data_IF_953508660684
#
_entry.id   IF_953508660684
#
_cell.length_a   1.000
_cell.length_b   1.000
_cell.length_c   1.000
_cell.angle_alpha   90.00
_cell.angle_beta   90.00
_cell.angle_gamma   90.00
#
_symmetry.space_group_name_H-M   'P 1'
#
loop_
_entity.id
_entity.type
_entity.pdbx_description
1 polymer ?
#
# COMPACT_ATOMS: atom_id res chain seq x y z
N UNK A 1 8.05 26.32 -8.93
CA UNK A 1 7.35 25.35 -8.33
C UNK A 1 8.39 23.88 -8.74
N UNK A 2 8.96 23.37 -7.65
CA UNK A 2 9.52 21.64 -8.15
C UNK A 2 8.73 20.83 -8.40
N UNK A 3 8.46 20.11 -9.74
CA UNK A 3 8.35 18.98 -9.79
C UNK A 3 7.82 18.00 -9.01
N UNK A 4 6.92 17.44 -9.11
CA UNK A 4 7.14 16.20 -7.41
C UNK A 4 7.75 14.91 -8.22
N UNK A 5 8.52 14.63 -7.25
CA UNK A 5 9.07 13.20 -7.64
C UNK A 5 8.36 12.00 -6.99
N UNK A 6 7.41 11.94 -6.36
CA UNK A 6 6.57 10.67 -6.10
C UNK A 6 4.85 11.88 -5.80
N UNK A 7 4.22 10.44 -7.00
CA UNK A 7 2.95 10.90 -7.11
C UNK A 7 1.91 9.80 -6.65
N UNK A 8 1.00 10.09 -5.51
CA UNK A 8 0.40 8.80 -5.09
C UNK A 8 -1.43 9.18 -5.82
N UNK A 9 -1.61 7.94 -7.05
CA UNK A 9 -2.37 7.85 -7.75
C UNK A 9 -3.88 7.19 -6.53
N UNK A 10 -4.78 7.44 -6.36
CA UNK A 10 -5.58 6.90 -5.03
C UNK A 10 -6.89 7.77 -5.84
N UNK A 11 -8.19 6.69 -5.43
CA UNK A 11 -9.69 7.72 -5.55
C UNK A 11 -9.91 8.37 -4.21
N UNK A 12 -10.13 9.58 -4.34
CA UNK A 12 -10.20 10.62 -3.27
C UNK A 12 -11.90 11.15 -3.61
N UNK A 13 -11.93 11.60 -2.40
CA UNK A 13 -13.61 12.23 -2.21
C UNK A 13 -13.64 13.65 -2.85
N UNK A 14 -14.58 14.27 -3.16
CA UNK A 14 -14.63 15.97 -3.35
C UNK A 14 -13.54 16.20 -4.08
N UNK A 15 -12.45 15.71 -4.96
CA UNK A 15 -11.38 16.49 -5.73
C UNK A 15 -11.95 15.81 -7.23
N UNK A 16 -11.12 17.02 -7.79
CA UNK A 16 -11.49 16.42 -9.35
C UNK A 16 -10.13 15.83 -10.05
N UNK A 17 -9.16 15.74 -9.55
CA UNK A 17 -8.25 14.92 -9.98
C UNK A 17 -7.54 13.81 -8.68
N UNK A 18 -8.02 12.35 -8.98
CA UNK A 18 -7.07 11.41 -7.84
C UNK A 18 -5.89 11.68 -7.68
N UNK A 19 -4.77 13.01 -7.77
CA UNK A 19 -3.55 12.56 -7.48
C UNK A 19 -3.01 13.72 -6.55
N UNK A 20 -1.99 12.87 -5.45
CA UNK A 20 -1.72 13.88 -4.52
C UNK A 20 -0.12 13.36 -4.66
N UNK A 21 0.45 14.31 -4.57
CA UNK A 21 1.81 14.92 -4.43
C UNK A 21 2.44 14.45 -2.76
N UNK A 22 3.57 13.64 -3.02
CA UNK A 22 3.88 12.51 -1.71
C UNK A 22 5.67 12.79 -1.99
N UNK A 23 5.85 13.35 -2.45
CA UNK A 23 7.44 14.13 -2.51
C UNK A 23 7.87 13.94 -1.15
N UNK A 24 9.06 13.64 -0.74
CA UNK A 24 10.18 13.63 0.41
C UNK A 24 10.24 15.16 0.80
N UNK A 25 10.53 16.24 0.08
CA UNK A 25 10.45 17.96 0.20
C UNK A 25 9.96 18.26 0.00
N UNK A 26 8.57 17.83 -0.47
CA UNK A 26 7.42 18.86 -0.54
C UNK A 26 6.69 19.02 0.12
N UNK A 27 5.35 19.72 0.35
CA UNK A 27 4.35 20.13 1.06
C UNK A 27 3.21 19.03 0.30
N UNK A 28 3.10 18.20 0.89
CA UNK A 28 1.96 16.95 0.76
C UNK A 28 0.75 17.07 0.77
N UNK A 29 -0.35 17.31 -0.86
CA UNK A 29 -1.21 17.78 -1.32
C UNK A 29 -1.90 17.23 -2.24
N UNK A 30 -3.08 17.33 -2.90
CA UNK A 30 -3.86 17.47 -4.08
C UNK A 30 -3.05 18.24 -4.62
N UNK A 31 -3.27 17.46 -6.51
CA UNK A 31 -2.72 18.07 -7.37
C UNK A 31 -3.50 18.84 -8.14
N UNK A 32 -3.44 19.90 -8.84
CA UNK A 32 -4.10 20.87 -9.52
C UNK A 32 -4.10 20.27 -11.12
N UNK A 33 -5.41 20.57 -11.39
CA UNK A 33 -5.50 20.64 -12.91
C UNK A 33 -4.03 20.73 -13.91
N UNK A 34 -3.20 20.37 -14.95
CA UNK A 34 -2.62 21.23 -15.61
C UNK A 34 -1.19 21.64 -14.76
N UNK A 35 -1.00 21.14 -13.90
CA UNK A 35 -0.09 20.83 -12.71
C UNK A 35 0.91 20.46 -13.44
N UNK A 36 0.59 19.12 -13.83
CA UNK A 36 1.97 18.06 -13.94
C UNK A 36 2.39 18.60 -15.15
N UNK A 37 1.72 19.24 -16.19
CA UNK A 37 2.40 19.15 -17.88
C UNK A 37 1.56 17.98 -18.59
N UNK A 38 0.69 16.37 -18.32
CA UNK A 38 0.52 15.77 -18.46
C UNK A 38 -0.63 16.16 -19.56
N UNK A 39 -1.32 14.88 -20.39
CA UNK A 39 -2.41 15.55 -21.66
C UNK A 39 -3.62 15.99 -20.96
N UNK A 40 -4.38 16.91 -21.68
CA UNK A 40 -5.82 16.71 -21.21
C UNK A 40 -6.62 15.58 -21.35
N UNK A 41 -6.51 14.73 -22.34
CA UNK A 41 -7.29 13.19 -22.64
C UNK A 41 -6.50 12.41 -21.25
N UNK A 42 -5.50 11.75 -20.65
CA UNK A 42 -5.06 11.23 -19.62
C UNK A 42 -5.94 12.45 -18.25
N UNK A 43 -5.99 13.67 -18.15
CA UNK A 43 -6.35 14.29 -16.95
C UNK A 43 -7.77 14.30 -17.08
N UNK A 44 -8.70 14.12 -17.81
CA UNK A 44 -10.13 13.62 -18.19
C UNK A 44 -9.92 12.60 -18.00
N UNK A 45 -9.39 11.61 -18.17
CA UNK A 45 -9.54 9.99 -17.76
C UNK A 45 -9.34 9.32 -16.48
N UNK A 46 -8.58 10.40 -16.03
CA UNK A 46 -8.43 10.31 -14.56
C UNK A 46 -9.04 10.70 -13.90
N UNK A 47 -9.84 12.02 -13.92
CA UNK A 47 -11.25 12.20 -13.33
C UNK A 47 -12.23 11.77 -13.63
N UNK A 48 -12.68 10.67 -15.15
CA UNK A 48 -14.06 10.32 -14.78
C UNK A 48 -13.58 8.90 -14.33
N UNK A 49 -12.28 8.18 -14.40
CA UNK A 49 -12.31 7.12 -13.06
C UNK A 49 -12.98 7.62 -11.85
N UNK A 50 -12.22 8.97 -11.08
CA UNK A 50 -12.39 9.32 -9.76
C UNK A 50 -14.11 9.44 -9.46
N UNK A 51 -14.38 9.93 -10.51
CA UNK A 51 -16.17 10.22 -10.33
C UNK A 51 -17.08 9.02 -10.32
N UNK A 52 -16.18 8.13 -11.49
CA UNK A 52 -16.81 6.62 -11.51
C UNK A 52 -17.25 6.45 -10.01
N UNK A 53 -15.91 5.89 -9.64
CA UNK A 53 -15.93 5.29 -8.11
C UNK A 53 -16.72 6.29 -6.59
N UNK A 54 -16.57 7.39 -6.98
CA UNK A 54 -17.38 8.31 -6.29
C UNK A 54 -18.98 8.02 -6.69
N UNK A 55 -19.54 8.36 -7.49
CA UNK A 55 -20.64 7.80 -7.84
C UNK A 55 -20.84 6.23 -7.14
N UNK A 56 -19.61 5.27 -7.32
CA UNK A 56 -19.73 4.32 -7.06
C UNK A 56 -20.64 3.83 -5.55
N UNK A 57 -19.68 4.63 -4.93
CA UNK A 57 -19.18 4.57 -3.40
C UNK A 57 -20.21 4.67 -2.45
N UNK A 58 -20.91 5.75 -3.26
CA UNK A 58 -21.91 6.88 -2.79
C UNK A 58 -21.91 7.41 -1.45
N UNK A 59 -22.78 7.75 -0.50
CA UNK A 59 -22.80 7.98 1.10
C UNK A 59 -22.36 7.05 1.75
N UNK A 60 -21.93 5.86 1.69
CA UNK A 60 -22.35 4.94 2.48
C UNK A 60 -21.10 4.23 2.43
N UNK A 61 -19.99 4.27 1.68
CA UNK A 61 -18.52 4.43 1.25
C UNK A 61 -18.16 2.84 0.79
N UNK A 62 -19.36 1.98 0.05
CA UNK A 62 -19.23 0.68 0.38
C UNK A 62 -19.16 0.02 -1.57
N UNK A 63 -18.47 -0.42 -1.52
CA UNK A 63 -18.88 -1.07 -3.07
C UNK A 63 -19.83 -2.10 -3.51
N UNK A 64 -20.62 -1.20 -4.29
CA UNK A 64 -21.80 -1.92 -4.85
C UNK A 64 -21.49 -3.72 -5.67
N UNK A 65 -20.51 -4.34 -6.17
CA UNK A 65 -19.66 -5.61 -5.66
C UNK A 65 -18.71 -5.35 -5.97
N UNK A 66 -18.06 -6.90 -5.32
CA UNK A 66 -16.25 -6.91 -5.22
C UNK A 66 -15.97 -7.10 -7.19
N UNK A 67 -16.70 -7.65 -8.10
CA UNK A 67 -16.19 -7.02 -9.28
C UNK A 67 -16.51 -5.46 -10.13
N UNK A 68 -17.02 -4.79 -9.24
CA UNK A 68 -16.63 -3.40 -9.33
C UNK A 68 -15.63 -2.99 -8.41
N UNK A 69 -15.39 -3.17 -7.63
CA UNK A 69 -13.60 -3.14 -7.09
C UNK A 69 -12.82 -3.19 -7.64
N UNK A 70 -12.68 -4.76 -8.83
CA UNK A 70 -11.56 -4.97 -9.08
C UNK A 70 -11.34 -4.63 -10.40
N UNK A 71 -12.40 -4.18 -11.10
CA UNK A 71 -12.59 -3.32 -12.37
C UNK A 71 -11.67 -2.01 -11.92
N UNK A 72 -12.34 -1.69 -10.60
CA UNK A 72 -11.66 -0.40 -10.22
C UNK A 72 -10.28 -0.12 -10.52
N UNK A 73 -9.56 -1.21 -9.61
CA UNK A 73 -7.76 -1.55 -8.96
C UNK A 73 -7.46 -1.83 -10.51
N UNK A 74 -7.97 -2.64 -11.29
CA UNK A 74 -7.31 -3.10 -12.40
C UNK A 74 -7.31 -1.61 -13.45
N UNK A 75 -8.27 -0.71 -13.42
CA UNK A 75 -8.47 0.44 -14.24
C UNK A 75 -7.23 1.16 -13.51
N UNK A 76 -7.17 1.71 -12.06
CA UNK A 76 -6.27 2.15 -11.59
C UNK A 76 -4.46 2.05 -12.02
N UNK A 77 -4.11 0.82 -12.46
CA UNK A 77 -3.00 0.13 -12.72
C UNK A 77 -2.71 0.64 -14.26
N UNK A 78 -3.77 0.48 -15.04
CA UNK A 78 -3.30 1.07 -16.43
C UNK A 78 -3.41 2.58 -16.48
N UNK A 79 -4.23 3.40 -15.74
CA UNK A 79 -3.90 5.07 -15.84
C UNK A 79 -2.62 5.16 -15.35
N UNK A 80 -1.87 4.15 -14.05
CA UNK A 80 -1.24 4.45 -13.84
C UNK A 80 0.34 3.93 -14.60
N UNK A 81 0.01 3.47 -15.15
CA UNK A 81 0.82 2.66 -16.53
C UNK A 81 1.14 4.22 -17.70
N UNK A 82 0.16 4.92 -18.03
CA UNK A 82 -0.18 5.79 -19.03
C UNK A 82 0.61 7.56 -18.29
N UNK A 83 0.03 7.47 -17.05
CA UNK A 83 0.58 8.33 -15.86
C UNK A 83 2.26 8.51 -15.99
N UNK A 84 2.27 7.36 -15.84
CA UNK A 84 3.96 6.79 -15.73
C UNK A 84 4.56 7.37 -17.08
N UNK A 85 4.00 6.89 -17.93
CA UNK A 85 4.99 7.23 -18.98
C UNK A 85 5.08 8.57 -19.62
N UNK A 86 4.22 9.22 -19.61
CA UNK A 86 4.11 10.73 -20.00
C UNK A 86 4.94 11.28 -18.64
N UNK A 87 5.31 11.17 -17.31
CA UNK A 87 5.65 11.55 -16.21
C UNK A 87 7.11 11.31 -16.19
N UNK A 88 7.53 10.24 -16.70
CA UNK A 88 8.97 10.09 -17.45
C UNK A 88 9.58 9.45 -15.74
N UNK A 89 11.47 8.93 -15.93
CA UNK A 89 11.90 9.00 -14.70
C UNK A 89 12.31 9.34 -13.68
N UNK A 90 11.87 10.82 -13.55
CA UNK A 90 11.62 12.43 -12.56
C UNK A 90 11.06 11.99 -11.93
N UNK A 91 9.74 11.20 -12.16
CA UNK A 91 8.60 11.13 -10.86
C UNK A 91 8.18 9.70 -10.95
N UNK A 92 8.24 9.17 -9.86
CA UNK A 92 7.45 7.95 -9.38
C UNK A 92 5.88 7.73 -9.07
N UNK A 93 5.02 7.12 -9.81
CA UNK A 93 3.77 6.91 -9.39
C UNK A 93 3.70 5.98 -8.74
N UNK A 94 2.58 5.91 -7.67
CA UNK A 94 2.37 4.68 -6.63
C UNK A 94 0.57 4.72 -6.79
N UNK A 95 0.34 3.50 -6.41
CA UNK A 95 -1.35 3.37 -6.49
C UNK A 95 -1.91 2.99 -5.04
N UNK A 96 -3.15 2.51 -4.88
CA UNK A 96 -4.14 2.05 -4.21
C UNK A 96 -4.33 2.90 -2.66
N UNK A 97 -5.01 2.44 -1.89
CA UNK A 97 -5.20 3.10 -0.50
C UNK A 97 -3.89 2.95 0.60
N UNK A 98 -2.50 2.65 0.23
CA UNK A 98 -1.51 1.98 1.18
C UNK A 98 -0.86 3.37 1.49
N UNK A 99 -1.54 4.07 2.71
CA UNK A 99 -1.51 5.46 3.73
C UNK A 99 0.49 5.23 3.64
N UNK A 100 1.00 6.07 2.70
CA UNK A 100 2.64 6.08 2.65
C UNK A 100 3.21 7.11 4.21
N UNK A 101 3.56 6.41 4.87
CA UNK A 101 3.91 6.47 6.17
C UNK A 101 5.83 6.08 5.66
N UNK A 102 6.05 6.50 4.14
CA UNK A 102 7.37 6.49 4.23
C UNK A 102 7.35 8.11 3.99
N UNK A 103 6.71 9.30 4.11
CA UNK A 103 6.99 10.41 4.19
C UNK A 103 6.65 11.23 5.91
N UNK A 104 6.99 10.02 6.56
CA UNK A 104 6.99 10.06 7.78
C UNK A 104 7.85 9.38 8.66
N UNK A 105 8.94 9.80 8.83
CA UNK A 105 9.46 9.79 9.96
C UNK A 105 8.67 10.50 11.07
N UNK A 106 8.38 9.91 12.10
CA UNK A 106 7.88 10.88 13.29
C UNK A 106 8.83 12.10 13.87
N UNK A 107 8.61 12.78 12.78
CA UNK A 107 9.64 14.24 12.78
C UNK A 107 9.06 14.74 14.15
N UNK A 108 8.81 14.52 15.61
CA UNK A 108 7.78 14.73 16.88
C UNK A 108 6.53 14.60 16.83
N UNK A 109 6.38 13.36 17.93
CA UNK A 109 4.60 13.41 18.15
C UNK A 109 4.47 14.94 18.43
N UNK A 110 3.16 15.63 18.13
CA UNK A 110 3.08 16.74 19.06
C UNK A 110 2.50 16.67 20.34
N UNK A 111 3.85 17.26 20.38
CA UNK A 111 4.13 17.67 21.83
C UNK A 111 3.94 19.05 22.37
N UNK A 112 3.15 18.89 23.62
CA UNK A 112 2.58 20.03 24.67
C UNK A 112 3.78 20.30 25.39
N UNK A 113 5.03 21.37 24.97
CA UNK A 113 6.12 21.59 25.38
C UNK A 113 5.51 22.48 26.91
N UNK A 114 6.04 22.27 28.31
CA UNK A 114 5.54 23.19 29.00
C UNK A 114 7.10 23.73 29.44
N UNK A 115 7.24 24.73 29.15
CA UNK A 115 8.24 25.67 29.88
C UNK A 115 7.93 26.28 31.69
N UNK A 116 9.10 25.59 32.12
CA UNK A 116 9.20 25.85 33.60
C UNK A 116 10.25 27.34 34.26
N UNK A 117 10.04 28.13 34.98
CA UNK A 117 10.18 29.23 35.41
C UNK A 117 11.55 29.26 35.29
N UNK A 118 12.27 28.49 34.75
CA UNK A 118 14.09 28.08 34.43
C UNK A 118 14.10 28.04 33.49
N UNK A 119 13.78 28.20 32.55
CA UNK A 119 13.40 27.60 30.80
C UNK A 119 13.48 26.08 30.33
N UNK A 120 14.06 25.26 31.53
CA UNK A 120 13.43 23.91 31.86
C UNK A 120 12.56 23.19 31.10
N UNK A 121 12.59 22.60 30.04
CA UNK A 121 11.36 22.12 28.67
C UNK A 121 11.28 20.81 29.79
N UNK A 122 9.69 20.76 29.73
CA UNK A 122 8.46 19.29 30.50
C UNK A 122 7.86 19.02 29.19
N UNK A 123 8.45 17.84 28.74
CA UNK A 123 7.21 17.04 28.08
C UNK A 123 6.63 15.73 28.41
N UNK A 124 5.41 15.80 28.81
CA UNK A 124 4.83 14.49 29.51
C UNK A 124 5.32 13.41 28.22
N UNK A 125 5.85 12.62 28.19
CA UNK A 125 6.08 11.44 27.27
C UNK A 125 4.77 10.76 28.06
N UNK A 126 3.84 10.16 26.70
CA UNK A 126 2.63 9.52 26.43
C UNK A 126 3.36 8.18 26.19
N UNK A 127 2.16 7.27 27.10
CA UNK A 127 2.96 5.47 26.53
C UNK A 127 2.69 5.40 25.20
N UNK A 128 2.76 4.67 24.62
CA UNK A 128 2.16 4.30 23.25
C UNK A 128 1.19 3.24 23.44
N UNK A 129 0.61 2.92 22.23
CA UNK A 129 -0.39 1.69 22.41
C UNK A 129 0.36 0.42 22.61
N UNK A 130 1.90 -0.17 22.69
CA UNK A 130 2.41 -0.95 22.98
C UNK A 130 2.48 -1.01 24.38
N UNK A 131 3.13 0.22 24.86
CA UNK A 131 3.45 0.13 26.46
C UNK A 131 1.96 0.26 27.50
N UNK A 132 1.14 1.03 26.36
CA UNK A 132 0.10 0.55 27.89
C UNK A 132 -1.08 -0.61 27.52
N UNK A 133 -0.77 -1.67 26.18
CA UNK A 133 -0.92 -2.56 26.28
C UNK A 133 -0.27 -3.54 26.92
N UNK A 134 1.22 -3.64 27.03
CA UNK A 134 1.72 -4.39 27.87
C UNK A 134 1.51 -3.89 29.71
N UNK A 135 1.50 -2.22 30.00
CA UNK A 135 1.15 -2.41 31.29
C UNK A 135 0.13 -2.50 32.04
N UNK A 136 -1.54 -2.59 30.92
CA UNK A 136 -2.61 -3.12 31.10
C UNK A 136 -2.44 -4.57 32.23
N UNK A 137 -3.47 -4.54 33.26
CA UNK A 137 -3.93 -5.22 33.79
C UNK A 137 -4.24 -6.69 32.99
N UNK A 138 -4.08 -7.76 33.69
CA UNK A 138 -4.62 -9.44 32.77
C UNK A 138 -5.96 -9.07 32.23
N UNK A 139 -6.53 -9.10 33.46
CA UNK A 139 -8.44 -9.17 33.31
C UNK A 139 -8.60 -8.16 32.58
N UNK A 140 -8.32 -6.61 32.30
CA UNK A 140 -8.34 -5.92 31.90
C UNK A 140 -8.57 -6.38 29.91
N UNK A 141 -7.20 -6.76 30.01
CA UNK A 141 -6.71 -7.23 28.77
C UNK A 141 -7.33 -8.17 28.24
N UNK A 142 -7.80 -9.16 28.95
CA UNK A 142 -8.34 -10.79 28.62
C UNK A 142 -10.26 -10.27 28.54
N UNK A 143 -10.30 -8.55 29.02
CA UNK A 143 -11.85 -8.16 28.55
C UNK A 143 -12.07 -7.72 27.52
N UNK A 144 -10.72 -6.68 27.18
CA UNK A 144 -10.26 -5.88 26.10
C UNK A 144 -10.38 -6.77 24.63
N UNK A 145 -9.95 -8.22 24.51
CA UNK A 145 -9.43 -8.75 23.86
C UNK A 145 -10.32 -9.82 23.33
N UNK A 146 -11.48 -10.09 24.22
CA UNK A 146 -12.33 -11.00 24.00
C UNK A 146 -12.92 -11.28 22.79
N UNK A 147 -12.60 -12.31 21.62
CA UNK A 147 -13.11 -12.58 20.24
C UNK A 147 -12.16 -12.01 19.76
N UNK A 148 -10.93 -11.72 19.82
CA UNK A 148 -9.88 -11.49 18.89
C UNK A 148 -9.48 -12.88 18.31
N UNK A 149 -9.77 -12.92 16.86
CA UNK A 149 -9.09 -14.40 16.29
C UNK A 149 -7.69 -13.98 15.94
N UNK A 150 -6.83 -15.30 16.89
CA UNK A 150 -5.74 -15.20 16.45
C UNK A 150 -4.96 -15.62 15.31
N UNK A 151 -5.96 -16.41 14.63
CA UNK A 151 -5.62 -17.29 13.16
C UNK A 151 -5.76 -16.38 11.93
N UNK A 152 -6.60 -15.16 12.46
CA UNK A 152 -6.28 -14.15 11.95
C UNK A 152 -5.62 -13.35 11.83
N UNK A 153 -4.80 -13.15 12.72
CA UNK A 153 -3.41 -12.39 12.91
C UNK A 153 -2.01 -12.69 12.54
N UNK A 154 -2.19 -14.02 12.53
CA UNK A 154 -0.70 -15.03 12.40
C UNK A 154 -0.91 -15.80 11.42
N UNK A 155 0.25 -15.95 10.81
CA UNK A 155 0.46 -16.48 9.51
C UNK A 155 0.44 -18.06 9.21
N UNK A 156 -0.55 -18.65 8.86
CA UNK A 156 -0.61 -20.73 8.96
C UNK A 156 -0.08 -21.13 7.16
N UNK A 157 -0.24 -22.16 6.98
CA UNK A 157 0.82 -22.75 6.05
C UNK A 157 -0.56 -22.96 4.95
N UNK A 158 -0.38 -22.35 3.78
CA UNK A 158 -1.68 -22.88 2.64
C UNK A 158 -3.03 -21.64 2.99
N UNK A 159 -2.73 -20.65 3.53
CA UNK A 159 -3.63 -19.37 3.82
C UNK A 159 -3.09 -18.90 2.61
N UNK A 160 -4.35 -18.04 1.83
CA UNK A 160 -3.80 -17.29 0.51
C UNK A 160 -3.48 -15.77 1.13
N UNK A 161 -2.68 -15.21 0.06
CA UNK A 161 -2.29 -13.72 0.11
C UNK A 161 -3.60 -12.57 0.08
N UNK A 162 -3.56 -12.20 0.94
CA UNK A 162 -4.43 -10.80 0.62
C UNK A 162 -3.72 -9.69 0.18
N UNK A 163 -2.45 -9.31 0.24
CA UNK A 163 -1.12 -8.33 -0.77
C UNK A 163 -0.54 -9.05 -1.37
N UNK A 164 -0.26 -8.71 -3.10
CA UNK A 164 1.10 -9.33 -3.31
C UNK A 164 1.95 -8.71 -4.37
N UNK A 165 3.04 -8.86 -3.81
CA UNK A 165 4.17 -7.79 -4.53
C UNK A 165 4.82 -8.12 -5.60
N UNK A 166 4.74 -7.74 -6.54
CA UNK A 166 5.02 -7.63 -7.95
C UNK A 166 6.82 -7.38 -8.19
N UNK A 167 7.74 -8.06 -7.81
CA UNK A 167 9.13 -7.47 -8.33
C UNK A 167 9.81 -8.57 -8.51
N UNK A 168 10.89 -7.98 -8.95
CA UNK A 168 12.06 -8.97 -9.74
C UNK A 168 13.17 -9.81 -8.85
N UNK A 169 12.76 -10.87 -8.83
CA UNK A 169 13.64 -11.50 -7.72
C UNK A 169 14.77 -12.69 -8.54
N UNK A 170 15.78 -13.03 -8.36
CA UNK A 170 16.87 -14.35 -8.64
C UNK A 170 15.80 -15.87 -8.35
N UNK A 171 14.92 -15.57 -7.46
CA UNK A 171 14.29 -17.05 -7.06
C UNK A 171 13.01 -17.57 -7.28
N UNK A 172 12.59 -18.17 -7.76
CA UNK A 172 10.51 -18.56 -8.20
C UNK A 172 9.79 -17.04 -9.08
N UNK A 173 8.83 -16.88 -9.10
CA UNK A 173 7.87 -15.87 -9.61
C UNK A 173 8.53 -14.78 -9.06
N UNK A 174 8.04 -13.55 -9.40
CA UNK A 174 8.75 -11.92 -9.40
C UNK A 174 7.41 -11.59 -8.41
N UNK A 175 6.84 -12.69 -7.45
CA UNK A 175 5.71 -12.23 -6.52
C UNK A 175 6.08 -12.69 -5.19
N UNK A 176 6.36 -11.66 -4.44
CA UNK A 176 6.61 -12.23 -3.05
C UNK A 176 5.07 -11.84 -1.95
N UNK A 177 5.43 -12.36 -1.24
CA UNK A 177 3.74 -12.85 -0.01
C UNK A 177 2.60 -11.58 -0.01
N UNK A 178 2.28 -10.47 0.19
CA UNK A 178 3.34 -9.64 1.21
C UNK A 178 2.54 -9.80 3.04
N UNK A 179 1.12 -10.34 3.36
CA UNK A 179 0.37 -10.33 3.98
C UNK A 179 0.73 -10.07 5.09
N UNK A 180 0.19 -8.47 5.73
CA UNK A 180 0.77 -8.40 7.33
C UNK A 180 0.84 -9.26 9.05
N UNK A 181 0.92 -10.37 8.27
CA UNK A 181 0.94 -11.83 9.69
C UNK A 181 1.80 -11.65 10.26
N UNK A 182 1.50 -11.83 11.83
CA UNK A 182 2.99 -12.17 12.25
C UNK A 182 3.06 -13.52 12.50
N UNK A 183 4.92 -13.81 12.10
CA UNK A 183 5.43 -15.21 11.66
C UNK A 183 5.68 -15.32 10.49
N UNK A 184 5.16 -14.84 9.34
CA UNK A 184 5.00 -14.61 7.96
C UNK A 184 6.87 -14.95 7.21
N UNK A 185 7.08 -15.94 6.46
CA UNK A 185 8.28 -15.90 6.06
C UNK A 185 7.96 -15.25 5.22
N UNK A 186 9.33 -14.37 4.80
CA UNK A 186 9.64 -13.47 3.45
C UNK A 186 10.17 -14.85 2.41
N UNK A 187 9.34 -15.54 1.94
CA UNK A 187 9.66 -16.18 0.98
C UNK A 187 9.15 -15.80 -0.61
N UNK A 188 9.75 -15.76 -1.48
CA UNK A 188 8.58 -15.64 -3.04
C UNK A 188 7.73 -16.69 -3.01
N UNK A 189 6.28 -16.04 -3.69
CA UNK A 189 5.19 -17.14 -3.66
C UNK A 189 5.72 -18.12 -5.23
N UNK A 190 5.07 -19.36 -4.77
CA UNK A 190 5.70 -20.10 -6.37
C UNK A 190 4.10 -20.24 -6.75
N UNK A 191 3.95 -20.30 -8.28
CA UNK A 191 3.33 -19.88 -9.34
C UNK A 191 1.74 -20.68 -9.47
N UNK A 192 1.87 -22.23 -8.36
CA UNK A 192 0.98 -22.66 -8.02
C UNK A 192 0.15 -22.20 -7.27
N UNK A 193 0.46 -21.01 -5.99
CA UNK A 193 -0.18 -20.93 -4.98
C UNK A 193 -1.24 -20.29 -5.67
N UNK A 194 -1.27 -19.72 -6.60
CA UNK A 194 -2.80 -18.76 -7.28
C UNK A 194 -3.49 -19.33 -8.14
N UNK A 195 -3.24 -20.15 -8.57
CA UNK A 195 -3.17 -21.20 -9.77
C UNK A 195 -3.56 -20.57 -11.49
N UNK A 196 -2.63 -19.45 -11.35
CA UNK A 196 -2.68 -18.60 -12.59
C UNK A 196 -2.20 -19.54 -14.31
N UNK A 197 -2.94 -18.83 -15.45
CA UNK A 197 -3.02 -19.31 -16.30
C UNK A 197 -1.32 -19.11 -17.08
N UNK A 198 -1.29 -20.40 -17.73
CA UNK A 198 0.07 -20.70 -18.49
C UNK A 198 0.53 -19.26 -18.77
N UNK A 199 -0.04 -18.16 -19.75
CA UNK A 199 0.02 -16.92 -20.45
C UNK A 199 0.65 -15.98 -19.58
N UNK A 200 0.15 -15.86 -18.38
CA UNK A 200 0.49 -14.75 -17.12
C UNK A 200 1.64 -15.42 -16.30
N UNK A 201 1.85 -16.74 -15.94
CA UNK A 201 2.78 -17.35 -15.49
C UNK A 201 4.24 -16.79 -16.92
N UNK A 202 3.78 -17.69 -18.34
CA UNK A 202 5.14 -16.93 -19.40
C UNK A 202 5.61 -15.31 -19.09
N UNK A 203 4.37 -14.66 -18.63
CA UNK A 203 4.41 -12.78 -18.81
C UNK A 203 5.22 -12.34 -17.70
N UNK A 204 5.16 -12.70 -16.45
CA UNK A 204 6.01 -12.86 -15.37
C UNK A 204 7.18 -13.22 -15.18
N UNK A 205 7.43 -14.22 -16.07
CA UNK A 205 8.43 -14.45 -16.34
C UNK A 205 9.59 -13.80 -17.18
N UNK A 206 9.05 -13.65 -18.17
CA UNK A 206 9.91 -12.83 -19.32
C UNK A 206 9.95 -11.43 -18.36
N UNK A 207 9.10 -10.72 -17.61
CA UNK A 207 9.21 -9.55 -17.05
C UNK A 207 10.38 -9.59 -15.89
N UNK A 208 10.45 -10.73 -15.15
CA UNK A 208 11.51 -11.03 -13.94
C UNK A 208 12.99 -11.03 -14.49
N UNK A 209 12.92 -11.87 -15.66
CA UNK A 209 14.40 -12.08 -16.70
C UNK A 209 15.05 -10.84 -17.59
N UNK A 210 14.08 -10.07 -17.65
CA UNK A 210 14.46 -8.71 -18.15
C UNK A 210 15.19 -7.83 -17.46
N UNK A 211 14.00 -7.51 -16.13
CA UNK A 211 14.23 -6.56 -14.99
C UNK A 211 14.69 -7.15 -13.64
N UNK A 212 15.29 -8.70 -13.77
CA UNK A 212 16.26 -8.70 -13.07
C UNK A 212 17.87 -8.05 -12.42
N UNK A 213 17.88 -7.49 -11.61
CA UNK A 213 19.33 -6.58 -11.52
C UNK A 213 18.94 -5.72 -12.88
N UNK A 214 18.39 -5.10 -13.34
CA UNK A 214 18.05 -4.02 -14.18
C UNK A 214 17.61 -2.44 -13.52
N UNK A 215 18.31 -1.39 -14.15
CA UNK A 215 17.77 -0.07 -13.32
C UNK A 215 16.16 0.22 -13.43
N UNK A 216 15.73 0.87 -12.74
CA UNK A 216 14.04 1.78 -12.47
C UNK A 216 14.46 2.23 -13.23
N UNK A 217 13.61 1.94 -15.09
CA UNK A 217 13.49 2.98 -16.17
C UNK A 217 12.50 3.17 -15.78
N UNK A 218 11.52 4.30 -16.83
CA UNK A 218 10.01 4.18 -17.24
C UNK A 218 9.95 3.12 -17.52
N UNK A 219 9.82 2.21 -18.52
CA UNK A 219 9.71 0.58 -19.44
C UNK A 219 9.46 -0.35 -18.07
N UNK A 220 10.44 -0.02 -17.07
CA UNK A 220 10.27 -0.96 -15.80
C UNK A 220 8.81 -0.77 -15.14
N UNK A 221 8.52 0.76 -15.00
CA UNK A 221 7.61 0.87 -14.45
C UNK A 221 6.17 0.86 -15.26
N UNK A 222 6.36 1.28 -16.38
CA UNK A 222 5.06 1.23 -17.45
C UNK A 222 4.82 -0.19 -17.76
N UNK A 223 5.73 -1.16 -17.91
CA UNK A 223 5.01 -2.68 -18.14
C UNK A 223 5.39 -3.48 -17.00
N UNK A 224 5.37 -2.91 -15.96
CA UNK A 224 5.13 -3.46 -14.11
C UNK A 224 3.93 -3.20 -13.99
N UNK A 225 3.46 -1.89 -13.83
CA UNK A 225 1.83 -1.56 -13.73
C UNK A 225 0.94 -1.96 -14.63
N UNK A 226 1.31 -2.60 -15.73
CA UNK A 226 0.22 -3.09 -17.48
C UNK A 226 0.57 -4.78 -16.45
N UNK A 227 1.61 -5.02 -16.03
CA UNK A 227 1.44 -6.85 -15.51
C UNK A 227 0.71 -6.72 -14.48
N UNK A 228 0.44 -5.34 -13.41
CA UNK A 228 0.33 -5.10 -12.14
C UNK A 228 -1.19 -5.37 -12.55
N UNK A 229 -1.88 -4.88 -13.46
CA UNK A 229 -3.52 -5.09 -13.73
C UNK A 229 -3.45 -5.82 -14.16
N UNK A 230 -2.88 -6.71 -14.57
CA UNK A 230 -3.51 -8.50 -15.62
C UNK A 230 -2.93 -9.36 -13.83
N UNK A 231 -2.43 -9.12 -13.41
CA UNK A 231 -2.21 -10.00 -11.85
C UNK A 231 -3.03 -9.47 -11.10
N UNK A 232 -3.60 -8.69 -10.85
CA UNK A 232 -4.84 -7.75 -10.10
C UNK A 232 -6.23 -8.83 -10.44
N UNK A 233 -6.56 -8.61 -12.15
CA UNK A 233 -7.72 -9.38 -12.70
C UNK A 233 -7.41 -10.66 -12.34
N UNK A 234 -6.28 -11.19 -12.27
CA UNK A 234 -5.91 -12.70 -11.89
C UNK A 234 -6.28 -13.61 -10.43
N UNK A 235 -5.81 -12.52 -9.10
CA UNK A 235 -5.91 -12.62 -8.17
C UNK A 235 -7.32 -12.11 -7.47
N UNK A 236 -7.66 -11.57 -8.41
CA UNK A 236 -9.29 -11.15 -8.10
C UNK A 236 -9.74 -10.09 -6.86
N UNK A 237 -11.05 -9.57 -6.64
CA UNK A 237 -10.80 -8.88 -5.57
C UNK A 237 -10.87 -8.87 -4.17
N UNK A 238 -10.07 -9.93 -3.68
CA UNK A 238 -9.91 -9.85 -2.20
C UNK A 238 -8.49 -10.06 -1.77
N UNK A 239 -7.43 -10.07 -3.36
CA UNK A 239 -5.59 -9.64 -2.75
C UNK A 239 -5.59 -8.83 -3.29
N UNK A 240 -4.87 -7.51 -3.23
CA UNK A 240 -4.07 -6.34 -3.92
C UNK A 240 -2.84 -6.75 -4.04
N UNK A 241 -2.59 -6.67 -5.30
CA UNK A 241 -1.35 -6.29 -5.79
C UNK A 241 -0.91 -4.95 -5.71
N UNK A 242 0.72 -4.62 -5.58
CA UNK A 242 1.85 -3.81 -4.39
C UNK A 242 2.91 -3.44 -6.17
N UNK A 243 2.82 -2.46 -6.41
CA UNK A 243 3.89 -2.12 -7.49
C UNK A 243 3.66 -0.59 -7.68
N UNK A 244 5.03 0.12 -7.87
CA UNK A 244 5.95 -0.51 -7.89
C UNK A 244 6.41 -0.25 -6.06
N UNK A 245 5.61 -0.07 -5.23
CA UNK A 245 6.33 0.25 -3.64
C UNK A 245 6.39 -0.98 -3.37
N UNK A 246 7.82 -1.47 -3.01
CA UNK A 246 9.05 -2.52 -2.27
C UNK A 246 9.47 -2.15 -1.31
N UNK A 247 9.11 -1.41 0.08
CA UNK A 247 9.25 -1.05 1.08
C UNK A 247 8.82 -2.26 1.96
N UNK A 248 9.33 -3.21 2.77
CA UNK A 248 9.51 -4.28 3.68
C UNK A 248 8.24 -3.80 4.30
N UNK A 249 8.48 -2.42 5.14
CA UNK A 249 7.50 -2.22 6.23
C UNK A 249 6.26 -2.11 5.92
N UNK A 250 5.45 -1.68 4.47
CA UNK A 250 4.31 -2.13 4.12
C UNK A 250 3.52 -3.29 4.65
N UNK A 251 4.41 -4.69 4.62
CA UNK A 251 4.27 -5.90 4.68
C UNK A 251 4.64 -6.00 6.14
N UNK A 252 4.94 -5.64 6.79
CA UNK A 252 5.10 -6.00 8.01
C UNK A 252 3.81 -5.38 9.13
N UNK A 253 3.56 -6.60 10.46
CA UNK A 253 2.37 -6.66 10.70
C UNK A 253 2.68 -5.30 11.73
N UNK A 254 1.87 -4.44 12.11
CA UNK A 254 2.00 -3.23 12.96
C UNK A 254 2.34 -3.56 14.24
N UNK A 255 3.51 -2.68 14.81
CA UNK A 255 3.79 -3.18 16.10
C UNK A 255 2.70 -2.92 17.45
N UNK A 256 1.92 -2.59 17.28
CA UNK A 256 0.72 -3.55 18.13
C UNK A 256 0.05 -4.72 17.95
N UNK A 257 0.20 -5.02 16.49
CA UNK A 257 -0.65 -6.47 16.22
C UNK A 257 0.17 -7.19 17.08
N UNK A 258 2.05 -6.93 16.52
CA UNK A 258 2.82 -7.81 17.09
C UNK A 258 3.09 -8.24 18.42
N UNK A 259 2.89 -6.96 19.32
CA UNK A 259 2.43 -7.08 21.01
C UNK A 259 1.12 -8.00 21.34
N UNK A 260 -0.13 -7.40 20.88
CA UNK A 260 -0.85 -8.47 20.86
C UNK A 260 -1.42 -9.58 20.60
N UNK A 261 -0.54 -10.23 19.50
CA UNK A 261 -0.59 -11.55 19.33
C UNK A 261 0.73 -12.16 20.49
N UNK A 262 1.67 -11.23 20.72
CA UNK A 262 2.39 -12.08 21.58
C UNK A 262 1.96 -12.22 23.14
N UNK A 263 1.50 -11.25 23.49
CA UNK A 263 0.69 -11.08 24.60
C UNK A 263 -0.64 -12.25 24.92
N UNK A 264 -1.10 -12.27 24.16
CA UNK A 264 -2.28 -13.19 23.74
C UNK A 264 -1.62 -14.64 24.01
N UNK A 265 -0.59 -14.85 23.17
CA UNK A 265 0.37 -16.61 23.26
C UNK A 265 0.78 -16.86 24.74
N UNK A 266 1.02 -15.75 25.68
CA UNK A 266 1.52 -16.04 26.84
C UNK A 266 0.46 -16.46 27.77
N UNK A 267 -0.76 -16.63 27.48
CA UNK A 267 -2.08 -16.47 28.18
C UNK A 267 -2.69 -17.94 28.23
N UNK A 268 -2.12 -18.52 27.34
CA UNK A 268 -2.97 -19.87 26.63
C UNK A 268 -1.67 -21.13 27.31
#
# INVERSE_FOLDING_TARGET
MNRPTHIRLMWEHSVDLPLWDRSPDGEPGPIARGALGITADLEQRLSEWNAAIEAYLGDDFEWPSPEASLESSVAEFLLAAELQAELGTGTTVFVGDDEDRDAVTPTGDAHFEAVGPEGRRFTPRRPTVVEQMQAMPESEFCAMTRGVDLDALVWTPGRRPERVLLAPTESGMPLADRTPLVDRPDEPLAAGTLRFDETLVARLRDWNDRWLGAERTVEYLVSGFRLAADLQHAVGPHTSVLFPASSTWRSTPAPETVALVARLRSLT
#
